data_IF_688317203300
#
_entry.id   IF_688317203300
#
_cell.length_a   1.000
_cell.length_b   1.000
_cell.length_c   1.000
_cell.angle_alpha   90.00
_cell.angle_beta   90.00
_cell.angle_gamma   90.00
#
_symmetry.space_group_name_H-M   'P 1'
#
loop_
_entity.id
_entity.type
_entity.pdbx_description
1 polymer ?
#
# COMPACT_ATOMS: atom_id res chain seq x y z
N UNK A 1 -2.65 32.98 9.79
CA UNK A 1 -2.40 32.34 8.80
C UNK A 1 -3.16 31.04 9.03
N UNK A 2 -3.92 30.25 8.70
CA UNK A 2 -5.34 29.31 8.68
C UNK A 2 -5.28 28.81 7.34
N UNK A 3 -4.41 27.37 7.90
CA UNK A 3 -4.30 26.63 6.59
C UNK A 3 -5.30 24.90 7.40
N UNK A 4 -6.43 25.06 7.10
CA UNK A 4 -6.87 23.89 6.87
C UNK A 4 -7.27 22.97 7.96
N UNK A 5 -8.53 24.08 9.31
CA UNK A 5 -9.52 23.07 10.11
C UNK A 5 -10.09 23.03 8.25
N UNK A 6 -10.51 21.57 8.09
CA UNK A 6 -11.37 21.34 7.54
C UNK A 6 -11.44 19.84 7.39
N UNK A 7 -11.16 19.29 9.11
CA UNK A 7 -11.40 17.94 9.57
C UNK A 7 -12.83 17.94 10.05
N UNK A 8 -13.33 17.12 10.52
CA UNK A 8 -14.74 16.40 11.23
C UNK A 8 -15.80 16.58 9.60
N UNK A 9 -17.05 15.36 9.52
CA UNK A 9 -18.56 15.90 9.82
C UNK A 9 -19.23 15.36 8.64
N UNK A 10 -19.49 14.08 8.73
CA UNK A 10 -20.57 13.42 8.25
C UNK A 10 -21.02 11.86 7.59
N UNK A 11 -21.23 10.89 8.34
CA UNK A 11 -21.70 10.02 8.02
C UNK A 11 -22.70 9.60 6.74
N UNK A 12 -22.65 8.34 6.10
CA UNK A 12 -23.57 8.18 5.41
C UNK A 12 -23.46 6.41 5.70
N UNK A 13 -24.29 5.65 6.19
CA UNK A 13 -24.01 4.05 7.39
C UNK A 13 -24.79 3.52 5.56
N UNK A 14 -24.38 2.04 5.74
CA UNK A 14 -24.82 0.89 5.19
C UNK A 14 -25.00 -0.83 6.59
N UNK A 15 -25.86 -0.95 6.99
CA UNK A 15 -26.16 -2.06 7.94
C UNK A 15 -25.91 -3.60 7.03
N UNK A 16 -25.28 -4.44 7.87
CA UNK A 16 -25.29 -6.05 7.98
C UNK A 16 -23.77 -6.81 8.33
N UNK A 17 -23.36 -7.05 9.30
CA UNK A 17 -23.99 -8.28 10.13
C UNK A 17 -22.98 -9.35 9.32
N UNK A 18 -21.92 -10.24 10.56
CA UNK A 18 -22.10 -10.39 11.53
C UNK A 18 -21.11 -10.89 12.22
N UNK A 19 -20.78 -11.31 13.00
CA UNK A 19 -19.84 -12.09 14.22
C UNK A 19 -19.00 -13.12 13.84
N UNK A 20 -18.47 -13.77 14.24
CA UNK A 20 -17.48 -15.16 14.73
C UNK A 20 -15.55 -15.46 14.57
N UNK A 21 -15.37 -16.31 15.22
CA UNK A 21 -14.03 -15.89 16.29
C UNK A 21 -12.74 -15.93 15.75
N UNK A 22 -11.65 -15.32 16.58
CA UNK A 22 -10.63 -15.27 17.00
C UNK A 22 -9.99 -16.55 16.41
N UNK A 23 -8.09 -15.41 15.32
CA UNK A 23 -7.17 -16.62 15.64
C UNK A 23 -6.72 -16.49 14.18
N UNK A 24 -6.52 -15.34 13.28
CA UNK A 24 -6.12 -15.33 11.70
C UNK A 24 -5.14 -13.93 11.90
N UNK A 25 -3.75 -13.92 11.76
CA UNK A 25 -3.33 -12.87 11.52
C UNK A 25 -3.38 -12.71 9.79
N UNK A 26 -4.57 -11.96 9.87
CA UNK A 26 -4.93 -11.46 7.95
C UNK A 26 -3.92 -10.85 7.73
N UNK A 27 -3.27 -11.85 7.01
CA UNK A 27 -2.68 -11.14 5.91
C UNK A 27 -3.35 -9.61 5.06
N UNK A 28 -2.96 -8.69 5.48
CA UNK A 28 -3.81 -7.41 4.71
C UNK A 28 -2.88 -7.27 3.50
N UNK A 29 -2.71 -8.17 2.77
CA UNK A 29 -2.55 -8.11 0.92
C UNK A 29 -4.36 -7.78 0.75
N UNK A 30 -4.51 -6.92 -0.05
CA UNK A 30 -6.49 -6.87 -0.67
C UNK A 30 -5.78 -8.06 -1.52
N UNK A 31 -6.65 -9.41 -1.55
CA UNK A 31 -6.98 -10.57 -2.60
C UNK A 31 -6.82 -10.03 -3.94
N UNK A 32 -6.41 -10.70 -5.07
CA UNK A 32 -6.54 -10.04 -6.45
C UNK A 32 -7.61 -9.97 -7.08
N UNK A 33 -7.70 -8.48 -7.19
CA UNK A 33 -8.47 -8.04 -8.69
C UNK A 33 -8.06 -8.52 -9.75
N UNK A 34 -8.33 -9.69 -10.44
CA UNK A 34 -7.98 -10.80 -11.09
C UNK A 34 -7.53 -10.82 -12.78
N UNK A 35 -7.34 -9.27 -12.77
CA UNK A 35 -5.95 -8.67 -13.83
C UNK A 35 -5.35 -7.80 -13.52
N UNK A 36 -4.19 -7.95 -13.82
CA UNK A 36 -3.06 -6.68 -13.37
C UNK A 36 -3.68 -5.26 -15.33
N UNK A 37 -4.50 -4.62 -14.85
CA UNK A 37 -4.92 -3.90 -16.01
C UNK A 37 -3.56 -3.65 -17.12
N UNK A 38 -3.83 -3.47 -18.04
CA UNK A 38 -3.05 -3.66 -19.12
C UNK A 38 -2.68 -1.85 -19.41
N UNK A 39 -3.37 -0.86 -18.78
CA UNK A 39 -3.29 0.80 -18.27
C UNK A 39 -2.95 1.03 -17.00
N UNK A 40 -1.95 1.67 -16.49
CA UNK A 40 -2.02 1.71 -15.27
C UNK A 40 -2.40 3.35 -14.83
N UNK A 41 -3.34 3.34 -13.99
CA UNK A 41 -3.73 4.24 -13.46
C UNK A 41 -3.27 4.82 -12.12
N UNK A 42 -2.36 6.03 -12.74
CA UNK A 42 -1.12 6.47 -11.88
C UNK A 42 -2.17 7.34 -10.34
N UNK A 43 -2.91 8.20 -10.79
CA UNK A 43 -3.71 8.39 -9.71
C UNK A 43 -3.97 7.47 -8.53
N UNK A 44 -4.72 6.56 -8.93
CA UNK A 44 -4.69 5.54 -7.96
C UNK A 44 -3.44 5.09 -7.22
N UNK A 45 -3.01 4.63 -7.88
CA UNK A 45 -1.02 4.39 -7.54
C UNK A 45 -1.03 5.27 -6.67
N UNK A 46 -0.41 6.34 -6.78
CA UNK A 46 -0.52 7.74 -5.83
C UNK A 46 -0.89 7.59 -4.72
N UNK A 47 -2.54 7.33 -4.76
CA UNK A 47 -3.52 7.08 -3.76
C UNK A 47 -3.26 6.16 -2.77
N UNK A 48 -3.15 5.23 -3.32
CA UNK A 48 -2.84 3.36 -2.86
C UNK A 48 -1.85 3.71 -1.52
N UNK A 49 -0.67 4.19 -2.29
CA UNK A 49 0.82 4.53 -1.67
C UNK A 49 0.04 5.55 -0.22
N UNK A 50 -0.45 6.76 -0.64
CA UNK A 50 -0.47 7.56 0.26
C UNK A 50 -1.18 6.76 1.61
N UNK A 51 -2.27 6.19 0.94
CA UNK A 51 -3.21 5.13 2.05
C UNK A 51 -2.34 4.55 2.87
N UNK A 52 -1.36 3.59 2.48
CA UNK A 52 -0.57 2.27 2.58
C UNK A 52 0.80 3.50 3.75
N UNK A 53 1.21 4.80 3.51
CA UNK A 53 1.98 5.57 4.28
C UNK A 53 1.07 6.28 5.72
N UNK A 54 0.45 6.53 5.43
CA UNK A 54 -0.67 6.33 6.46
C UNK A 54 -0.79 5.89 7.53
N UNK A 55 -1.58 4.74 7.30
CA UNK A 55 -0.97 3.15 7.70
C UNK A 55 0.05 2.68 8.83
N UNK A 56 1.27 2.98 7.65
CA UNK A 56 2.24 3.06 8.44
C UNK A 56 2.34 3.88 9.67
N UNK A 57 2.40 5.30 9.63
CA UNK A 57 2.37 6.47 10.72
C UNK A 57 1.63 5.96 11.82
N UNK A 58 0.50 5.24 11.62
CA UNK A 58 -0.80 4.89 12.82
C UNK A 58 0.13 3.79 13.42
N UNK A 59 0.32 2.47 12.91
CA UNK A 59 1.46 1.68 13.34
C UNK A 59 2.47 2.08 13.79
N UNK A 60 3.44 2.94 13.70
CA UNK A 60 4.52 3.43 14.66
C UNK A 60 4.15 4.03 15.79
N UNK A 61 3.21 4.72 15.80
CA UNK A 61 2.64 5.49 16.49
C UNK A 61 1.52 4.83 17.78
N UNK A 62 1.66 3.84 17.72
CA UNK A 62 0.91 2.34 18.60
C UNK A 62 -0.83 2.66 18.09
N UNK A 63 -1.79 3.26 16.94
CA UNK A 63 -2.66 3.45 16.69
C UNK A 63 -3.35 2.30 16.35
N UNK A 64 -2.71 1.19 15.43
CA UNK A 64 -2.87 0.16 14.76
C UNK A 64 -3.14 -1.01 15.94
N UNK A 65 -4.12 -1.58 15.99
CA UNK A 65 -4.41 -3.13 17.00
C UNK A 65 -3.72 -3.92 16.34
N UNK A 66 -3.44 -3.69 14.90
CA UNK A 66 -3.06 -5.25 14.24
C UNK A 66 -1.79 -4.71 14.02
N UNK A 67 -0.56 -5.58 14.06
CA UNK A 67 0.95 -5.34 13.81
C UNK A 67 1.15 -5.61 12.00
N UNK A 68 2.20 -4.82 11.67
CA UNK A 68 2.88 -5.00 10.48
C UNK A 68 3.40 -6.10 10.05
N UNK A 69 3.52 -6.98 8.96
CA UNK A 69 5.38 -7.89 8.61
C UNK A 69 5.96 -7.16 8.01
N UNK A 70 7.03 -7.04 8.18
CA UNK A 70 8.17 -6.48 7.92
C UNK A 70 8.65 -7.05 6.36
N UNK A 71 8.13 -8.88 6.51
CA UNK A 71 8.85 -9.93 5.24
C UNK A 71 7.85 -9.35 3.99
N UNK A 72 6.52 -9.06 4.44
CA UNK A 72 5.47 -8.61 3.36
C UNK A 72 5.70 -7.60 2.93
N UNK A 73 5.90 -6.09 3.73
CA UNK A 73 6.31 -4.90 3.63
C UNK A 73 7.34 -4.84 2.70
N UNK A 74 8.87 -5.29 2.87
CA UNK A 74 9.76 -5.48 1.83
C UNK A 74 9.25 -6.29 0.52
N UNK A 75 8.67 -6.91 0.34
CA UNK A 75 7.76 -7.29 -1.28
C UNK A 75 6.98 -6.15 -2.04
N UNK A 76 8.01 -5.83 -2.99
CA UNK A 76 7.91 -4.32 -3.91
C UNK A 76 6.91 -5.27 -4.72
N UNK A 77 6.94 -6.22 -5.13
CA UNK A 77 5.96 -6.65 -6.46
C UNK A 77 4.61 -7.07 -5.56
N UNK A 78 4.22 -6.80 -4.28
CA UNK A 78 2.83 -6.79 -3.75
C UNK A 78 1.72 -5.49 -3.80
N UNK A 79 2.15 -4.28 -3.99
CA UNK A 79 1.83 -3.64 -4.04
C UNK A 79 0.91 -3.50 -5.67
N UNK A 80 -0.18 -2.99 -5.46
CA UNK A 80 -0.81 -2.89 -7.40
C UNK A 80 0.27 -2.30 -8.37
N UNK A 81 1.15 -0.98 -7.67
CA UNK A 81 1.86 -0.95 -9.01
C UNK A 81 3.10 -0.87 -8.88
N UNK A 82 3.63 -1.74 -7.83
CA UNK A 82 4.83 -2.90 -7.80
C UNK A 82 4.20 -4.12 -8.82
N UNK A 83 3.01 -5.25 -8.30
CA UNK A 83 2.75 -5.69 -9.86
C UNK A 83 2.26 -5.52 -10.94
N UNK A 84 2.17 -4.14 -11.19
CA UNK A 84 2.08 -3.68 -12.73
C UNK A 84 3.59 -3.39 -13.43
N UNK A 85 4.77 -2.95 -12.05
CA UNK A 85 5.79 -2.71 -12.50
C UNK A 85 6.70 -4.32 -13.10
N UNK A 86 6.48 -4.81 -12.44
CA UNK A 86 7.07 -6.65 -12.67
C UNK A 86 6.23 -7.22 -13.31
N UNK A 87 5.15 -7.00 -14.06
CA UNK A 87 4.59 -7.70 -15.29
C UNK A 87 4.43 -6.54 -16.51
N UNK A 88 2.90 -6.13 -16.87
CA UNK A 88 2.87 -4.83 -18.10
C UNK A 88 3.98 -3.67 -18.19
N UNK A 89 4.07 -3.46 -17.27
CA UNK A 89 4.89 -2.48 -16.94
C UNK A 89 6.23 -2.15 -17.38
N UNK A 90 7.05 -3.72 -17.67
CA UNK A 90 8.21 -4.09 -17.37
C UNK A 90 8.12 -4.46 -19.52
N UNK A 91 7.18 -4.87 -19.87
CA UNK A 91 7.23 -4.80 -21.43
C UNK A 91 6.63 -3.42 -22.12
N UNK A 92 5.94 -2.47 -21.35
CA UNK A 92 5.34 -1.20 -21.73
C UNK A 92 6.85 0.07 -21.96
N UNK A 93 7.43 -0.24 -20.30
CA UNK A 93 8.49 0.84 -19.79
C UNK A 93 9.76 0.78 -19.94
N UNK A 94 10.01 -0.75 -19.93
CA UNK A 94 11.54 -1.57 -19.67
C UNK A 94 12.43 -1.12 -20.65
N UNK A 95 12.30 -0.59 -22.09
CA UNK A 95 12.98 -0.08 -22.89
C UNK A 95 13.51 1.59 -22.12
N UNK A 96 12.64 2.24 -21.85
CA UNK A 96 13.10 3.33 -21.13
C UNK A 96 14.28 3.02 -20.01
N UNK A 97 15.20 4.49 -20.45
CA UNK A 97 16.42 4.22 -19.36
C UNK A 97 16.31 5.11 -18.00
N UNK A 98 14.78 5.45 -17.42
CA UNK A 98 14.46 5.59 -16.33
C UNK A 98 13.68 4.06 -15.78
N UNK A 99 13.63 3.51 -16.18
CA UNK A 99 13.10 2.74 -15.89
C UNK A 99 13.24 1.66 -14.76
N UNK A 100 14.94 1.30 -14.82
CA UNK A 100 15.72 0.78 -13.97
C UNK A 100 15.66 1.24 -12.64
N UNK A 101 15.38 3.11 -12.58
CA UNK A 101 16.03 3.89 -11.97
C UNK A 101 14.37 4.30 -10.87
N UNK A 102 13.67 3.76 -11.60
CA UNK A 102 11.83 3.75 -11.08
C UNK A 102 12.00 2.51 -10.08
N UNK A 103 12.08 1.59 -10.71
CA UNK A 103 12.34 0.21 -10.02
C UNK A 103 13.39 -0.02 -8.84
N UNK A 104 14.47 0.90 -9.29
CA UNK A 104 15.07 0.83 -7.53
C UNK A 104 14.49 1.56 -6.65
N UNK A 105 13.72 2.94 -6.87
CA UNK A 105 13.44 3.60 -5.75
C UNK A 105 12.07 3.16 -5.49
N UNK A 106 11.33 2.22 -6.13
CA UNK A 106 10.17 1.80 -5.75
C UNK A 106 10.43 0.64 -4.90
N UNK A 107 11.65 -0.43 -4.90
CA UNK A 107 11.85 -0.97 -3.93
C UNK A 107 12.61 -1.13 -3.20
N UNK A 108 13.14 0.43 -2.72
CA UNK A 108 14.13 1.36 -2.11
C UNK A 108 13.09 1.55 -0.71
N UNK A 109 11.53 1.96 -1.33
CA UNK A 109 10.49 2.36 -0.35
C UNK A 109 10.38 1.59 0.23
N UNK A 110 9.63 -0.04 -0.20
CA UNK A 110 9.49 -1.19 0.94
C UNK A 110 10.41 -1.41 1.20
N UNK A 111 11.67 -1.21 1.05
CA UNK A 111 12.77 -2.06 2.17
C UNK A 111 12.50 -1.01 3.63
N UNK A 112 13.05 0.39 3.06
CA UNK A 112 12.76 1.73 4.41
C UNK A 112 11.44 1.58 5.41
N UNK A 113 10.80 1.13 4.60
CA UNK A 113 9.29 1.37 5.27
C UNK A 113 9.25 -0.61 6.24
N UNK A 114 10.10 -1.59 5.91
CA UNK A 114 9.76 -3.21 6.30
C UNK A 114 11.34 -2.61 7.73
N UNK A 115 12.10 -1.64 7.73
CA UNK A 115 13.17 -1.81 8.26
C UNK A 115 12.34 -0.95 9.64
N UNK A 116 11.95 0.29 8.85
CA UNK A 116 10.71 1.11 10.11
C UNK A 116 9.89 -0.40 10.90
N UNK A 117 9.45 -1.20 10.42
CA UNK A 117 8.51 -1.86 11.14
C UNK A 117 9.12 -2.80 12.16
N UNK A 118 10.73 -3.19 11.36
CA UNK A 118 11.29 -3.99 12.16
C UNK A 118 11.85 -3.50 13.84
N UNK A 119 12.02 -2.35 13.31
CA UNK A 119 12.84 -1.33 14.98
C UNK A 119 11.66 -0.65 15.18
N UNK A 120 10.17 -1.11 15.55
CA UNK A 120 9.14 0.23 16.34
C UNK A 120 8.70 -1.11 17.19
#
# INVERSE_FOLDING_TARGET
MDFFRRFLGVSASNAGAQAGPAGEAIALASPPEDSVPAELDVDAAINAHERWKARLMDYLEGRLPVGLDPDVIRRDDYSALGRWLHGVGADVLGHHPAYPLLMARHRYFHEQAAEMVRWA
#
